data_IF_240082483986
#
_entry.id   IF_240082483986
#
_cell.length_a   1.000
_cell.length_b   1.000
_cell.length_c   1.000
_cell.angle_alpha   90.00
_cell.angle_beta   90.00
_cell.angle_gamma   90.00
#
_symmetry.space_group_name_H-M   'P 1'
#
loop_
_entity.id
_entity.type
_entity.pdbx_description
1 polymer ?
#
# COMPACT_ATOMS: atom_id res chain seq x y z
N UNK A 1 -23.25 7.16 -8.95
CA UNK A 1 -22.49 7.71 -10.07
C UNK A 1 -22.59 8.76 -10.61
N UNK A 2 -21.86 9.82 -10.32
CA UNK A 2 -22.39 11.89 -10.12
C UNK A 2 -20.73 12.12 -10.34
N UNK A 3 -20.87 13.65 -11.08
CA UNK A 3 -19.63 14.49 -10.82
C UNK A 3 -19.07 14.65 -9.52
N UNK A 4 -19.39 14.53 -8.53
CA UNK A 4 -19.07 14.31 -7.45
C UNK A 4 -19.85 12.99 -6.03
N UNK A 5 -19.01 12.79 -5.18
CA UNK A 5 -19.90 11.59 -4.79
C UNK A 5 -19.57 11.47 -3.31
N UNK A 6 -20.68 11.88 -2.36
CA UNK A 6 -20.37 11.97 -0.50
C UNK A 6 -20.91 10.78 -0.02
N UNK A 7 -20.20 10.05 0.48
CA UNK A 7 -20.77 9.16 2.36
C UNK A 7 -20.70 9.87 3.44
N UNK A 8 -21.46 9.91 3.90
CA UNK A 8 -21.58 10.34 5.39
C UNK A 8 -22.15 9.60 6.04
N UNK A 9 -22.98 8.34 5.66
CA UNK A 9 -23.76 7.71 6.39
C UNK A 9 -23.28 5.75 6.33
N UNK A 10 -24.25 5.28 6.38
CA UNK A 10 -23.56 3.73 6.23
C UNK A 10 -23.95 3.42 4.75
N UNK A 11 -23.50 2.10 3.98
CA UNK A 11 -23.40 1.64 2.70
C UNK A 11 -23.13 0.17 3.11
N UNK A 12 -23.62 -1.09 2.75
CA UNK A 12 -23.48 -2.38 3.04
C UNK A 12 -23.73 -2.95 2.27
N UNK A 13 -23.25 -3.89 1.46
CA UNK A 13 -23.37 -5.03 0.66
C UNK A 13 -22.71 -6.24 0.81
N UNK A 14 -23.20 -6.99 1.62
CA UNK A 14 -22.72 -8.47 2.08
C UNK A 14 -22.71 -9.35 0.64
N UNK A 15 -21.61 -9.74 0.59
CA UNK A 15 -20.50 -10.59 -0.46
C UNK A 15 -21.29 -10.25 -2.04
N UNK A 16 -21.43 -8.63 -2.24
CA UNK A 16 -21.52 -8.21 -3.79
C UNK A 16 -20.16 -6.93 -3.46
N UNK A 17 -21.01 -6.01 -4.09
CA UNK A 17 -20.09 -5.03 -4.61
C UNK A 17 -20.55 -3.46 -4.72
N UNK A 18 -19.96 -2.66 -3.77
CA UNK A 18 -20.03 -1.36 -3.59
C UNK A 18 -19.23 -0.40 -4.26
N UNK A 19 -20.00 0.19 -5.82
CA UNK A 19 -19.32 1.00 -6.31
C UNK A 19 -19.14 2.67 -6.17
N UNK A 20 -18.38 3.39 -5.52
CA UNK A 20 -18.77 4.89 -5.77
C UNK A 20 -17.69 5.42 -7.18
N UNK A 21 -18.40 6.13 -7.97
CA UNK A 21 -17.91 6.47 -9.25
C UNK A 21 -17.72 8.02 -9.39
N UNK A 22 -17.33 8.30 -9.57
CA UNK A 22 -17.07 9.87 -9.70
C UNK A 22 -16.36 10.24 -11.60
N UNK A 23 -17.07 11.07 -12.46
CA UNK A 23 -16.81 11.05 -14.00
C UNK A 23 -17.89 11.79 -14.51
N UNK A 24 -17.99 12.21 -15.85
CA UNK A 24 -18.59 13.28 -16.43
C UNK A 24 -19.68 11.62 -17.62
N UNK A 25 -18.85 10.69 -17.61
CA UNK A 25 -19.54 9.65 -18.68
C UNK A 25 -18.76 8.60 -17.78
N UNK A 26 -19.50 7.21 -17.49
CA UNK A 26 -18.90 6.07 -16.79
C UNK A 26 -20.09 5.23 -17.77
N UNK A 27 -18.97 3.82 -17.95
CA UNK A 27 -19.67 2.86 -18.59
C UNK A 27 -19.35 1.65 -16.93
N UNK A 28 -20.28 0.85 -16.87
CA UNK A 28 -20.40 -0.64 -16.18
C UNK A 28 -20.16 -1.57 -17.37
N UNK A 29 -19.27 -2.72 -16.51
CA UNK A 29 -18.99 -3.74 -17.62
C UNK A 29 -18.99 -4.98 -16.85
N UNK A 30 -20.03 -5.75 -16.50
CA UNK A 30 -19.73 -7.12 -16.23
C UNK A 30 -18.80 -8.27 -17.15
N UNK A 31 -17.69 -8.01 -16.40
CA UNK A 31 -16.93 -9.22 -16.81
C UNK A 31 -17.29 -10.29 -15.85
N UNK A 32 -17.49 -11.22 -16.86
CA UNK A 32 -18.07 -12.63 -16.33
C UNK A 32 -17.09 -13.09 -14.70
N UNK A 33 -17.79 -13.60 -14.16
CA UNK A 33 -16.88 -14.51 -12.86
C UNK A 33 -17.19 -13.02 -11.46
N UNK A 34 -18.18 -12.62 -11.43
CA UNK A 34 -18.24 -11.34 -10.45
C UNK A 34 -17.91 -10.44 -10.23
N UNK A 35 -17.02 -9.86 -11.69
CA UNK A 35 -16.00 -8.62 -11.87
C UNK A 35 -17.40 -7.22 -12.62
N UNK A 36 -16.79 -6.56 -11.43
CA UNK A 36 -17.89 -4.84 -12.54
C UNK A 36 -16.76 -4.25 -12.31
N UNK A 37 -16.50 -3.59 -13.86
CA UNK A 37 -15.16 -2.94 -14.16
C UNK A 37 -16.20 -1.83 -14.12
N UNK A 38 -15.22 -0.75 -13.56
CA UNK A 38 -16.20 0.46 -13.90
C UNK A 38 -14.77 1.42 -14.36
N UNK A 39 -15.35 2.20 -15.98
CA UNK A 39 -14.39 2.83 -16.38
C UNK A 39 -15.34 4.16 -16.59
N UNK A 40 -14.26 5.13 -16.35
CA UNK A 40 -14.90 6.73 -16.69
C UNK A 40 -14.11 7.01 -18.29
N UNK A 41 -14.93 7.70 -18.95
CA UNK A 41 -14.77 7.54 -20.08
C UNK A 41 -14.71 9.28 -20.34
N UNK A 42 -14.99 10.04 -19.33
CA UNK A 42 -14.96 11.62 -19.06
C UNK A 42 -14.26 11.82 -18.11
N UNK A 43 -13.68 12.61 -17.90
CA UNK A 43 -13.44 13.16 -16.44
C UNK A 43 -14.03 14.29 -16.18
N UNK A 44 -14.22 14.38 -14.76
CA UNK A 44 -15.02 15.73 -14.57
C UNK A 44 -14.12 17.09 -14.74
N UNK A 45 -14.74 17.80 -15.67
CA UNK A 45 -13.80 19.17 -16.32
C UNK A 45 -14.31 20.40 -14.89
N UNK A 46 -13.48 21.11 -14.72
CA UNK A 46 -14.30 21.88 -13.72
C UNK A 46 -14.56 22.11 -12.43
N UNK A 47 -15.04 23.03 -11.87
CA UNK A 47 -15.25 23.09 -10.42
C UNK A 47 -16.53 22.41 -10.18
N UNK A 48 -17.08 21.88 -9.14
CA UNK A 48 -18.21 21.42 -8.65
C UNK A 48 -18.86 21.84 -7.32
N UNK A 49 -19.34 22.66 -7.43
CA UNK A 49 -20.47 23.14 -6.17
C UNK A 49 -21.62 22.65 -5.62
N UNK A 50 -21.33 22.69 -4.33
CA UNK A 50 -22.56 22.06 -4.24
C UNK A 50 -24.00 22.95 -3.69
N UNK A 51 -25.10 22.89 -3.56
CA UNK A 51 -26.23 23.54 -3.51
C UNK A 51 -26.43 24.63 -3.13
N UNK A 52 -25.19 24.92 -2.32
CA UNK A 52 -25.34 26.51 -1.99
C UNK A 52 -24.16 27.20 -2.27
N UNK A 53 -23.66 27.01 -3.56
CA UNK A 53 -22.51 27.67 -4.48
C UNK A 53 -21.13 27.23 -3.52
N UNK A 54 -21.27 26.78 -3.10
CA UNK A 54 -19.33 25.88 -1.90
C UNK A 54 -18.53 25.41 -2.84
N UNK A 55 -17.49 25.46 -3.28
CA UNK A 55 -16.83 24.41 -3.86
C UNK A 55 -16.77 22.99 -3.45
N UNK A 56 -17.08 21.76 -3.94
CA UNK A 56 -16.59 20.55 -3.60
C UNK A 56 -15.24 20.19 -3.77
N UNK A 57 -14.38 20.66 -2.96
CA UNK A 57 -12.95 19.80 -2.61
C UNK A 57 -12.81 18.50 -3.48
N UNK A 58 -13.51 17.53 -3.52
CA UNK A 58 -12.87 16.28 -3.41
C UNK A 58 -14.49 15.42 -4.45
N UNK A 59 -13.69 14.70 -5.36
CA UNK A 59 -14.52 13.88 -6.47
C UNK A 59 -15.45 12.67 -5.55
N UNK A 60 -14.83 11.97 -4.74
CA UNK A 60 -15.47 10.74 -3.65
C UNK A 60 -14.67 11.56 -2.53
N UNK A 61 -15.96 11.59 -1.27
CA UNK A 61 -15.73 11.75 -0.19
C UNK A 61 -16.09 10.80 0.42
N UNK A 62 -15.47 9.81 1.81
CA UNK A 62 -16.09 9.05 2.98
C UNK A 62 -16.04 9.00 3.73
N UNK A 63 -16.56 10.27 4.95
CA UNK A 63 -16.69 10.27 6.08
C UNK A 63 -17.57 8.86 6.74
N UNK A 64 -18.35 8.31 6.22
CA UNK A 64 -19.09 7.64 6.67
C UNK A 64 -18.28 5.90 6.83
N UNK A 65 -19.62 4.98 6.51
CA UNK A 65 -18.59 3.63 6.66
C UNK A 65 -19.26 2.96 5.12
N UNK A 66 -18.50 2.19 4.30
CA UNK A 66 -18.62 1.18 3.43
C UNK A 66 -18.42 0.04 3.82
N UNK A 67 -19.30 -1.37 3.73
CA UNK A 67 -18.49 -2.15 3.41
C UNK A 67 -19.37 -3.45 2.59
N UNK A 68 -18.51 -4.15 2.12
CA UNK A 68 -18.90 -5.29 1.57
C UNK A 68 -18.17 -6.52 1.68
N UNK A 69 -18.19 -7.01 2.74
CA UNK A 69 -17.30 -8.11 3.16
C UNK A 69 -17.75 -9.55 2.43
N UNK A 70 -17.03 -10.25 2.01
CA UNK A 70 -16.40 -11.50 1.13
C UNK A 70 -17.14 -10.99 -0.33
N UNK A 71 -17.06 -9.74 -0.41
CA UNK A 71 -17.50 -8.74 -1.73
C UNK A 71 -16.34 -8.00 -2.08
N UNK A 72 -16.44 -6.68 -2.58
CA UNK A 72 -15.14 -6.08 -3.40
C UNK A 72 -16.19 -4.39 -2.80
N UNK A 73 -15.13 -3.28 -2.50
CA UNK A 73 -15.24 -2.02 -2.70
C UNK A 73 -14.74 -1.33 -4.04
N UNK A 74 -14.90 -0.54 -4.84
CA UNK A 74 -14.37 0.19 -5.81
C UNK A 74 -15.29 1.66 -5.71
N UNK A 75 -13.93 2.55 -5.30
CA UNK A 75 -13.71 4.37 -5.60
C UNK A 75 -13.28 4.48 -6.38
N UNK A 76 -13.23 5.12 -7.80
CA UNK A 76 -12.83 5.71 -8.72
C UNK A 76 -13.27 6.77 -9.12
N UNK A 77 -12.30 7.72 -9.67
CA UNK A 77 -12.62 9.22 -9.39
C UNK A 77 -11.66 9.17 -10.77
N UNK A 78 -12.11 10.29 -11.89
CA UNK A 78 -11.06 10.80 -13.04
C UNK A 78 -11.31 12.17 -12.71
N UNK A 79 -10.33 13.69 -12.90
CA UNK A 79 -10.92 14.81 -13.17
C UNK A 79 -9.27 15.24 -14.51
N UNK A 80 -10.04 16.14 -14.86
CA UNK A 80 -9.12 16.97 -15.63
C UNK A 80 -8.52 18.22 -15.05
N UNK A 81 -9.10 18.34 -13.45
CA UNK A 81 -8.91 19.76 -13.08
C UNK A 81 -7.98 19.61 -11.98
N UNK A 82 -6.83 20.23 -12.42
CA UNK A 82 -5.64 20.65 -11.19
C UNK A 82 -5.92 21.36 -9.86
N UNK A 83 -7.26 22.34 -10.09
CA UNK A 83 -7.77 22.89 -8.85
C UNK A 83 -8.17 22.12 -7.62
N UNK A 84 -8.88 20.78 -7.86
CA UNK A 84 -8.65 19.29 -7.11
C UNK A 84 -7.54 19.31 -5.86
N UNK A 85 -7.86 19.43 -4.87
CA UNK A 85 -7.08 18.82 -3.43
C UNK A 85 -6.61 17.41 -3.45
N UNK A 86 -8.02 16.50 -3.92
CA UNK A 86 -7.82 15.34 -3.39
C UNK A 86 -9.33 14.64 -4.21
N UNK A 87 -8.61 13.64 -5.34
CA UNK A 87 -9.68 13.06 -6.58
C UNK A 87 -10.76 12.03 -5.21
N UNK A 88 -10.42 11.48 -4.49
CA UNK A 88 -10.60 10.81 -3.34
C UNK A 88 -10.71 10.66 -1.97
N UNK A 89 -10.57 10.82 -0.91
CA UNK A 89 -10.66 11.47 0.15
C UNK A 89 -11.60 10.13 1.15
N UNK A 90 -10.76 9.49 1.95
CA UNK A 90 -11.60 8.49 3.05
C UNK A 90 -10.88 8.70 4.22
N UNK A 91 -11.77 9.31 4.86
CA UNK A 91 -11.80 9.44 6.50
C UNK A 91 -12.36 8.30 7.16
N UNK A 92 -13.58 7.94 6.77
CA UNK A 92 -14.09 7.08 7.49
C UNK A 92 -13.37 5.75 7.20
N UNK A 93 -14.80 4.36 7.12
CA UNK A 93 -14.49 2.91 7.34
C UNK A 93 -15.13 2.67 6.04
N UNK A 94 -13.89 1.94 4.85
CA UNK A 94 -14.13 1.12 3.58
C UNK A 94 -13.64 -0.33 4.51
N UNK A 95 -14.57 -1.18 4.38
CA UNK A 95 -14.73 -2.92 4.42
C UNK A 95 -15.29 -3.64 3.18
N UNK A 96 -13.65 -4.10 2.93
CA UNK A 96 -14.45 -5.88 2.52
C UNK A 96 -13.59 -6.79 3.03
N UNK A 97 -14.00 -7.24 4.25
CA UNK A 97 -13.24 -8.30 5.00
C UNK A 97 -13.43 -9.49 4.04
N UNK A 98 -12.40 -10.78 4.70
CA UNK A 98 -12.81 -12.05 3.81
C UNK A 98 -13.69 -13.00 5.07
N UNK A 99 -14.66 -13.55 4.28
CA UNK A 99 -16.08 -14.25 4.53
C UNK A 99 -16.04 -15.79 3.86
N UNK A 100 -15.49 -16.43 4.86
CA UNK A 100 -16.04 -18.30 4.28
C UNK A 100 -15.08 -18.17 3.18
N UNK A 101 -13.82 -17.93 3.37
CA UNK A 101 -12.70 -18.50 2.06
C UNK A 101 -13.03 -17.46 0.98
N UNK A 102 -13.80 -16.92 1.02
CA UNK A 102 -13.74 -15.63 -0.03
C UNK A 102 -13.36 -14.49 0.10
N UNK A 103 -12.15 -13.78 -0.57
CA UNK A 103 -11.54 -12.53 -0.29
C UNK A 103 -12.02 -11.57 -0.19
N UNK A 104 -12.30 -11.00 0.08
CA UNK A 104 -12.78 -9.75 -0.41
C UNK A 104 -11.83 -8.47 -0.78
N UNK A 105 -12.32 -7.30 -1.77
CA UNK A 105 -10.99 -6.42 -2.11
C UNK A 105 -11.51 -4.94 -2.36
N UNK A 106 -10.63 -4.14 -1.94
CA UNK A 106 -10.97 -2.67 -2.03
C UNK A 106 -9.96 -2.27 -3.02
N UNK A 107 -10.57 -1.33 -4.17
CA UNK A 107 -9.85 -0.78 -4.90
C UNK A 107 -10.39 0.95 -5.46
N UNK A 108 -8.86 1.77 -4.49
CA UNK A 108 -9.61 3.04 -4.55
C UNK A 108 -8.64 3.91 -5.80
N UNK A 109 -8.99 4.56 -6.69
CA UNK A 109 -8.58 4.71 -8.10
C UNK A 109 -8.49 6.64 -8.37
N UNK A 110 -7.82 7.15 -7.67
CA UNK A 110 -7.88 8.59 -8.03
C UNK A 110 -7.44 9.05 -9.61
N UNK A 111 -6.68 8.15 -10.96
CA UNK A 111 -6.67 8.18 -11.69
C UNK A 111 -5.14 8.63 -12.21
N UNK A 112 -4.62 8.94 -13.35
CA UNK A 112 -3.83 9.47 -13.32
C UNK A 112 -2.97 10.74 -12.89
N UNK A 113 -3.92 11.56 -12.63
CA UNK A 113 -4.01 13.53 -12.13
C UNK A 113 -4.28 13.55 -10.78
N UNK A 114 -5.07 12.25 -9.90
CA UNK A 114 -5.64 12.74 -9.00
C UNK A 114 -5.09 11.80 -8.02
N UNK A 115 -4.88 12.91 -6.59
CA UNK A 115 -4.64 12.56 -4.94
C UNK A 115 -5.74 11.82 -4.57
N UNK A 116 -5.18 10.54 -3.89
CA UNK A 116 -6.40 9.91 -2.76
C UNK A 116 -5.43 9.95 -1.45
N UNK A 117 -6.55 10.27 -0.39
CA UNK A 117 -6.26 10.83 0.38
C UNK A 117 -6.88 9.71 1.80
N UNK A 118 -5.76 8.93 2.45
CA UNK A 118 -6.41 8.00 3.50
C UNK A 118 -6.33 8.36 4.60
N UNK A 119 -6.85 8.91 5.33
CA UNK A 119 -6.65 9.06 7.18
C UNK A 119 -7.43 8.06 7.76
N UNK A 120 -8.53 7.67 7.37
CA UNK A 120 -9.17 6.82 7.66
C UNK A 120 -9.01 5.24 7.90
N UNK A 121 -9.86 4.24 7.79
CA UNK A 121 -9.49 2.45 7.58
C UNK A 121 -10.14 2.07 6.67
N UNK A 122 -9.27 1.54 5.86
CA UNK A 122 -9.07 0.51 4.87
C UNK A 122 -9.04 -0.91 5.40
N UNK A 123 -9.70 -1.98 5.22
CA UNK A 123 -10.30 -3.28 5.61
C UNK A 123 -10.47 -4.38 4.72
N UNK A 124 -9.64 -4.86 4.77
CA UNK A 124 -10.00 -6.40 3.90
C UNK A 124 -9.53 -7.62 4.71
N UNK A 125 -9.00 -7.79 5.67
CA UNK A 125 -9.22 -8.71 6.81
C UNK A 125 -9.32 -9.81 6.57
N UNK A 126 -9.05 -11.35 6.95
CA UNK A 126 -9.57 -12.51 6.98
C UNK A 126 -9.36 -12.62 8.57
N UNK A 127 -10.54 -12.47 9.42
CA UNK A 127 -10.77 -13.00 10.91
C UNK A 127 -11.12 -14.42 11.56
N UNK A 128 -11.47 -14.93 10.37
CA UNK A 128 -11.51 -16.39 11.05
C UNK A 128 -10.59 -17.53 10.72
N UNK A 129 -10.56 -18.58 11.38
CA UNK A 129 -9.49 -19.56 10.85
C UNK A 129 -9.74 -20.33 9.88
N UNK A 130 -8.20 -19.94 8.81
CA UNK A 130 -8.47 -19.95 7.31
C UNK A 130 -8.84 -19.00 6.94
N UNK A 131 -9.70 -17.77 6.91
CA UNK A 131 -9.66 -16.91 6.03
C UNK A 131 -8.21 -15.88 5.90
N UNK A 132 -8.20 -15.96 5.01
CA UNK A 132 -6.85 -15.23 4.23
C UNK A 132 -6.82 -13.41 4.19
N UNK A 133 -6.50 -12.70 4.49
CA UNK A 133 -5.93 -11.12 4.02
C UNK A 133 -6.50 -11.43 2.66
N UNK A 134 -6.95 -10.25 2.26
CA UNK A 134 -7.71 -10.08 1.09
C UNK A 134 -6.64 -8.88 0.36
N UNK A 135 -7.64 -8.15 -0.61
CA UNK A 135 -6.74 -7.51 -1.59
C UNK A 135 -7.16 -6.04 -1.23
N UNK A 136 -6.02 -5.33 -1.12
CA UNK A 136 -6.42 -3.48 -1.27
C UNK A 136 -5.08 -3.03 -2.19
N UNK A 137 -5.79 -2.36 -3.17
CA UNK A 137 -5.08 -1.50 -4.26
C UNK A 137 -5.47 0.09 -4.09
N UNK A 138 -4.50 1.36 -3.73
CA UNK A 138 -4.85 2.30 -3.70
C UNK A 138 -3.56 3.07 -4.81
N UNK A 139 -4.41 3.26 -6.11
CA UNK A 139 -3.68 4.37 -6.64
C UNK A 139 -3.96 5.93 -7.33
N UNK A 140 -3.41 6.37 -7.24
CA UNK A 140 -3.17 8.28 -7.66
C UNK A 140 -2.26 8.46 -8.75
N UNK A 141 -2.06 10.07 -9.08
CA UNK A 141 -0.73 10.76 -8.93
C UNK A 141 -0.19 11.02 -7.78
N UNK A 142 -0.79 11.10 -6.70
CA UNK A 142 0.14 11.31 -5.30
C UNK A 142 -0.96 9.74 -4.79
N UNK A 143 -0.35 9.55 -3.19
CA UNK A 143 -1.33 8.26 -2.72
C UNK A 143 -0.85 9.33 -1.10
N UNK A 144 -1.38 9.73 -0.35
CA UNK A 144 -1.31 9.79 1.26
C UNK A 144 -2.03 9.09 2.25
N UNK A 145 -1.75 8.41 2.62
CA UNK A 145 -1.83 7.82 3.54
C UNK A 145 -1.79 8.47 5.59
N UNK A 146 -2.54 9.35 5.23
CA UNK A 146 -2.29 10.61 6.57
C UNK A 146 -3.09 10.11 7.79
N UNK A 147 -2.51 9.04 8.06
CA UNK A 147 -2.22 8.76 9.74
C UNK A 147 -3.08 7.59 9.80
N UNK A 148 -4.21 7.35 8.47
CA UNK A 148 -4.58 6.42 8.37
C UNK A 148 -4.50 5.04 8.79
N UNK A 149 -4.90 3.73 8.62
CA UNK A 149 -4.52 2.69 8.56
C UNK A 149 -5.36 1.64 7.38
N UNK A 150 -4.18 0.63 6.84
CA UNK A 150 -4.69 -0.21 5.42
C UNK A 150 -4.40 -1.74 5.94
N UNK A 151 -5.08 -2.09 6.43
CA UNK A 151 -5.47 -3.52 7.12
C UNK A 151 -5.92 -5.14 5.96
N UNK A 152 -4.95 -5.58 5.64
CA UNK A 152 -4.97 -6.92 4.81
C UNK A 152 -4.62 -8.32 5.92
N UNK A 153 -5.07 -7.97 6.84
CA UNK A 153 -4.38 -9.39 8.14
C UNK A 153 -5.09 -10.64 7.99
N UNK A 154 -4.22 -11.51 7.94
CA UNK A 154 -4.95 -12.74 8.45
C UNK A 154 -4.81 -13.70 9.72
N UNK A 155 -5.14 -13.58 10.74
CA UNK A 155 -4.86 -13.50 11.88
C UNK A 155 -4.24 -15.42 12.41
N UNK A 156 -5.39 -16.40 11.39
CA UNK A 156 -4.81 -17.37 11.78
C UNK A 156 -4.24 -18.43 10.19
N UNK A 157 -4.57 -17.30 9.27
CA UNK A 157 -4.05 -17.63 8.11
C UNK A 157 -2.96 -16.85 7.16
N UNK A 158 -2.69 -17.12 5.88
CA UNK A 158 -1.79 -15.94 5.17
C UNK A 158 -2.14 -14.68 5.42
N UNK A 159 -1.63 -13.73 5.26
CA UNK A 159 -1.77 -12.58 5.43
C UNK A 159 -2.27 -12.04 3.48
N UNK A 160 -2.81 -10.80 3.57
CA UNK A 160 -3.13 -10.70 2.39
C UNK A 160 -2.45 -9.50 1.73
N UNK A 161 -2.85 -8.74 0.45
CA UNK A 161 -1.84 -7.81 -0.60
C UNK A 161 -2.40 -6.30 -0.59
N UNK A 162 -1.05 -5.72 0.12
CA UNK A 162 -1.77 -4.37 -0.10
C UNK A 162 -0.67 -3.69 -1.15
N UNK A 163 -1.55 -3.07 -2.56
CA UNK A 163 -0.60 -3.00 -3.33
C UNK A 163 -0.79 -0.76 -3.48
N UNK A 164 0.27 0.08 -3.17
CA UNK A 164 0.05 1.75 -3.13
C UNK A 164 0.89 2.11 -4.63
N UNK A 165 -0.09 2.55 -5.50
CA UNK A 165 0.86 3.06 -6.98
C UNK A 165 0.45 4.86 -6.57
N UNK A 166 1.38 5.24 -6.82
CA UNK A 166 1.95 7.22 -7.03
C UNK A 166 2.64 7.84 -7.95
N UNK A 167 1.86 7.85 -9.07
CA UNK A 167 3.15 7.98 -10.27
C UNK A 167 3.75 8.89 -9.48
N UNK A 168 3.59 10.22 -9.09
CA UNK A 168 4.15 11.35 -8.44
C UNK A 168 4.77 11.17 -7.27
N UNK A 169 4.33 10.66 -6.40
CA UNK A 169 4.65 10.46 -4.59
C UNK A 169 3.58 9.53 -4.28
N UNK A 170 4.10 8.98 -2.94
CA UNK A 170 3.66 8.20 -1.98
C UNK A 170 4.01 9.05 -0.23
N UNK A 171 3.23 8.76 0.36
CA UNK A 171 3.54 9.32 1.41
C UNK A 171 2.91 8.06 2.70
N UNK A 172 3.28 7.43 3.50
CA UNK A 172 3.16 6.42 3.71
C UNK A 172 3.48 7.01 5.49
N UNK A 173 2.59 7.91 6.23
CA UNK A 173 2.30 8.31 7.25
C UNK A 173 1.21 7.67 8.07
N UNK A 174 0.53 6.54 7.50
CA UNK A 174 -0.12 5.94 8.57
C UNK A 174 -0.17 4.20 8.33
N UNK A 175 -0.93 3.48 9.26
CA UNK A 175 -0.03 1.95 8.96
C UNK A 175 -0.63 0.98 8.12
N UNK A 176 0.39 0.39 7.81
CA UNK A 176 -0.17 -0.77 6.74
C UNK A 176 0.26 -2.53 7.29
N UNK A 177 -0.57 -2.58 7.68
CA UNK A 177 -0.44 -4.33 8.46
C UNK A 177 -1.30 -5.33 7.62
N UNK A 178 -0.59 -6.31 7.24
CA UNK A 178 -0.67 -7.79 5.69
C UNK A 178 -0.01 -8.71 6.79
N UNK A 179 -0.07 -8.59 8.16
CA UNK A 179 0.37 -9.85 9.08
C UNK A 179 -0.40 -11.09 9.32
N UNK A 180 0.07 -12.03 9.26
CA UNK A 180 -0.58 -13.35 9.91
C UNK A 180 -0.19 -14.56 10.32
N UNK A 181 -0.67 -15.54 10.16
CA UNK A 181 0.24 -16.90 10.15
C UNK A 181 1.70 -17.14 9.69
N UNK A 182 1.64 -16.67 8.28
CA UNK A 182 2.20 -16.25 7.43
C UNK A 182 2.30 -14.83 6.97
N UNK A 183 3.28 -14.04 6.76
CA UNK A 183 3.03 -12.55 6.52
C UNK A 183 2.43 -12.52 4.83
N UNK A 184 1.66 -11.50 4.73
CA UNK A 184 1.15 -11.15 3.55
C UNK A 184 2.73 -10.11 2.18
N UNK A 185 1.83 -9.31 1.67
CA UNK A 185 2.81 -8.85 0.58
C UNK A 185 2.08 -7.09 0.45
N UNK A 186 3.43 -6.52 0.95
CA UNK A 186 3.03 -4.88 0.50
C UNK A 186 3.87 -4.72 -0.63
N UNK A 187 3.01 -3.85 -1.97
CA UNK A 187 4.01 -3.36 -2.66
C UNK A 187 3.93 -1.76 -3.21
N UNK A 188 5.00 -1.17 -3.19
CA UNK A 188 4.64 -0.14 -3.54
C UNK A 188 5.58 0.76 -4.16
N UNK A 189 5.17 0.98 -5.37
CA UNK A 189 5.75 1.48 -6.67
C UNK A 189 5.16 3.09 -6.30
N UNK A 190 6.27 4.22 -6.73
CA UNK A 190 5.95 5.33 -6.55
C UNK A 190 7.02 6.45 -7.32
N UNK A 191 6.95 7.49 -7.49
CA UNK A 191 7.78 8.69 -8.07
C UNK A 191 8.92 9.08 -6.86
N UNK A 192 8.51 9.66 -6.02
CA UNK A 192 8.93 10.03 -4.92
C UNK A 192 8.09 9.23 -3.22
N UNK A 193 9.13 8.84 -2.18
CA UNK A 193 8.49 8.48 -1.04
C UNK A 193 8.58 8.83 0.01
N UNK A 194 7.83 8.84 0.99
CA UNK A 194 8.14 9.31 2.29
C UNK A 194 7.27 8.46 3.16
N UNK A 195 8.25 7.78 4.05
CA UNK A 195 7.49 6.59 5.26
C UNK A 195 7.92 7.49 6.43
N UNK A 196 6.79 7.33 7.41
CA UNK A 196 6.40 7.89 8.76
C UNK A 196 5.57 6.72 9.67
N UNK A 197 5.66 6.32 9.41
CA UNK A 197 4.81 4.75 10.35
C UNK A 197 5.14 3.72 9.84
N UNK A 198 4.57 2.27 10.91
CA UNK A 198 5.21 1.31 10.33
C UNK A 198 4.28 0.55 8.63
N UNK A 199 5.12 -0.69 8.23
CA UNK A 199 4.23 -1.26 7.25
C UNK A 199 4.91 -3.00 7.49
N UNK A 200 4.04 -3.61 8.09
CA UNK A 200 3.93 -4.99 8.57
C UNK A 200 3.86 -6.08 7.67
N UNK A 201 4.40 -6.78 7.57
CA UNK A 201 4.06 -8.07 6.60
C UNK A 201 4.93 -9.35 7.69
N UNK A 202 4.23 -9.44 9.49
CA UNK A 202 4.66 -10.15 9.71
C UNK A 202 4.32 -11.70 9.72
N UNK A 203 4.79 -12.70 9.99
CA UNK A 203 4.48 -14.40 10.45
C UNK A 203 4.29 -14.23 11.82
N UNK A 204 3.00 -14.80 12.21
CA UNK A 204 2.74 -14.92 13.73
C UNK A 204 3.56 -16.54 14.04
N UNK A 205 3.51 -17.52 13.21
CA UNK A 205 4.31 -18.74 13.69
C UNK A 205 5.00 -19.20 12.37
N UNK A 206 4.56 -18.69 10.83
CA UNK A 206 5.16 -18.89 9.99
C UNK A 206 6.40 -18.29 9.40
N UNK A 207 7.08 -18.19 8.18
CA UNK A 207 7.43 -17.34 7.66
C UNK A 207 6.68 -15.59 7.80
N UNK A 208 7.85 -15.30 7.99
CA UNK A 208 7.27 -13.43 7.75
C UNK A 208 6.95 -13.09 6.37
N UNK A 209 6.59 -12.23 5.32
CA UNK A 209 6.17 -11.70 4.31
C UNK A 209 6.95 -11.57 3.72
N UNK A 210 6.43 -10.10 2.99
CA UNK A 210 7.13 -9.37 1.58
C UNK A 210 7.16 -7.99 1.72
N UNK A 211 7.87 -7.08 1.72
CA UNK A 211 7.67 -5.97 1.72
C UNK A 211 8.67 -5.47 0.26
N UNK A 212 7.75 -5.06 -0.70
CA UNK A 212 8.89 -4.30 -2.26
C UNK A 212 7.88 -2.97 -2.38
N UNK A 213 9.30 -2.18 -2.13
CA UNK A 213 9.17 -0.91 -2.62
C UNK A 213 10.33 -0.66 -3.93
N UNK A 214 9.67 0.34 -4.64
CA UNK A 214 10.51 0.82 -5.76
C UNK A 214 10.03 2.26 -6.06
N UNK A 215 11.31 2.98 -6.18
CA UNK A 215 10.65 4.26 -6.38
C UNK A 215 11.65 4.95 -7.19
N UNK A 216 10.83 5.94 -8.83
CA UNK A 216 11.89 5.93 -9.54
C UNK A 216 12.76 7.70 -9.23
N UNK A 217 12.54 8.07 -8.22
CA UNK A 217 13.27 9.38 -7.40
C UNK A 217 14.35 8.99 -6.22
N UNK A 218 13.63 9.57 -4.87
CA UNK A 218 13.80 9.92 -3.64
C UNK A 218 12.96 9.11 -2.60
N UNK A 219 13.29 8.23 -1.38
CA UNK A 219 12.78 7.83 -0.44
C UNK A 219 13.56 8.68 0.73
N UNK A 220 12.55 9.35 1.47
CA UNK A 220 12.83 9.81 2.57
C UNK A 220 12.06 8.74 4.12
N UNK A 221 12.68 8.18 4.79
CA UNK A 221 12.32 7.76 6.26
C UNK A 221 12.59 8.18 6.97
N UNK A 222 11.85 8.67 7.90
CA UNK A 222 11.68 9.01 9.46
C UNK A 222 12.32 8.02 10.24
N UNK A 223 12.51 8.52 11.58
CA UNK A 223 12.87 7.66 12.56
C UNK A 223 11.27 6.50 12.87
N UNK A 224 10.28 6.44 13.11
CA UNK A 224 9.01 5.98 13.33
C UNK A 224 8.66 4.51 11.84
N UNK A 225 9.39 5.13 10.76
CA UNK A 225 9.41 4.17 9.90
C UNK A 225 10.27 3.16 10.24
N UNK A 226 9.16 1.68 9.52
CA UNK A 226 9.70 0.62 10.25
C UNK A 226 9.02 -0.60 9.11
N UNK A 227 9.66 -0.96 8.57
CA UNK A 227 9.53 -2.32 7.78
C UNK A 227 9.32 -3.39 8.40
N UNK A 228 8.49 -4.10 8.50
CA UNK A 228 8.82 -5.29 9.59
C UNK A 228 7.99 -7.04 8.60
N UNK A 229 9.04 -7.36 8.25
CA UNK A 229 8.73 -8.91 7.82
C UNK A 229 9.57 -10.20 8.62
N UNK A 230 9.58 -9.96 9.72
CA UNK A 230 9.67 -10.80 10.99
C UNK A 230 8.98 -11.89 11.26
N UNK A 231 9.65 -13.40 11.09
CA UNK A 231 8.54 -14.33 11.21
C UNK A 231 8.99 -15.64 12.35
N UNK A 232 8.50 -16.56 12.30
CA UNK A 232 9.36 -17.78 12.40
C UNK A 232 10.69 -17.95 11.72
N UNK A 233 10.57 -18.23 10.80
CA UNK A 233 12.19 -17.77 9.62
C UNK A 233 11.55 -16.12 9.30
N UNK A 234 12.45 -15.47 8.73
CA UNK A 234 12.25 -14.14 8.42
C UNK A 234 11.98 -13.92 6.89
N UNK A 235 10.93 -13.24 6.74
CA UNK A 235 10.78 -12.82 5.26
C UNK A 235 12.14 -11.69 4.53
N UNK A 236 10.83 -10.97 3.93
CA UNK A 236 11.79 -10.20 2.47
C UNK A 236 11.66 -8.62 2.37
N UNK A 237 12.52 -8.04 2.29
CA UNK A 237 12.50 -6.72 2.58
C UNK A 237 13.26 -5.96 1.14
N UNK A 238 12.65 -5.63 -0.01
CA UNK A 238 13.31 -4.70 -0.92
C UNK A 238 12.74 -3.50 -1.20
N UNK A 239 13.73 -2.70 -0.80
CA UNK A 239 13.66 -1.32 -1.10
C UNK A 239 14.80 -0.90 -2.07
N UNK A 240 14.18 -0.74 -3.52
CA UNK A 240 15.15 0.30 -4.58
C UNK A 240 14.26 1.59 -4.98
N UNK A 241 15.46 2.39 -5.04
CA UNK A 241 15.33 4.05 -5.51
C UNK A 241 16.09 3.93 -7.09
N UNK A 242 16.06 4.72 -7.99
CA UNK A 242 16.95 4.92 -8.86
C UNK A 242 17.67 6.45 -8.38
N UNK A 243 17.34 7.00 -7.22
CA UNK A 243 17.97 8.05 -7.23
C UNK A 243 18.97 8.08 -6.00
N UNK A 244 17.68 7.84 -4.63
CA UNK A 244 18.06 8.50 -3.61
C UNK A 244 17.32 7.92 -2.46
N UNK A 245 18.12 6.87 -0.85
CA UNK A 245 17.50 6.43 -0.46
C UNK A 245 18.13 7.72 0.65
N UNK A 246 17.45 7.96 1.91
CA UNK A 246 17.65 8.35 3.12
C UNK A 246 16.88 8.07 3.81
N UNK A 247 17.46 6.91 4.74
CA UNK A 247 16.68 6.80 6.01
C UNK A 247 17.42 6.58 7.42
N UNK A 248 16.41 7.06 8.66
CA UNK A 248 16.49 6.79 9.58
C UNK A 248 15.59 5.47 10.45
N UNK A 249 14.91 4.98 9.91
CA UNK A 249 13.71 3.68 9.87
C UNK A 249 14.60 2.58 10.47
N UNK A 250 13.41 1.32 10.49
CA UNK A 250 13.85 -0.10 10.86
C UNK A 250 13.93 -0.88 9.77
N UNK A 251 14.20 -1.66 9.87
CA UNK A 251 14.26 -2.90 8.39
C UNK A 251 14.54 -4.45 9.55
N UNK A 252 13.18 -5.03 9.26
CA UNK A 252 13.12 -5.91 10.36
C UNK A 252 13.32 -7.23 9.79
N UNK A 253 13.43 -8.19 9.70
CA UNK A 253 13.77 -9.48 8.73
C UNK A 253 14.39 -10.63 9.83
N UNK A 254 13.57 -10.79 11.23
CA UNK A 254 14.14 -11.55 12.26
C UNK A 254 13.15 -13.10 11.85
N UNK A 255 13.99 -13.68 11.82
CA UNK A 255 13.58 -15.34 12.21
C UNK A 255 13.76 -15.89 13.95
N UNK A 256 12.42 -15.73 14.58
CA UNK A 256 12.03 -15.82 16.04
C UNK A 256 12.36 -17.35 16.40
N UNK A 257 12.31 -18.72 15.39
CA UNK A 257 12.55 -19.93 15.43
C UNK A 257 12.75 -20.68 14.10
N UNK A 258 13.63 -19.77 13.61
CA UNK A 258 14.17 -19.99 12.21
C UNK A 258 15.35 -18.86 11.89
N UNK A 259 15.47 -19.16 10.32
CA UNK A 259 16.45 -18.35 9.84
C UNK A 259 16.04 -16.51 9.57
N UNK A 260 16.89 -15.66 10.02
CA UNK A 260 16.37 -14.67 9.19
C UNK A 260 16.50 -14.51 7.59
N UNK A 261 15.61 -13.57 7.73
CA UNK A 261 15.36 -13.42 6.46
C UNK A 261 16.50 -12.41 5.52
N UNK A 262 15.59 -11.82 4.20
CA UNK A 262 16.56 -11.19 3.55
C UNK A 262 16.09 -9.54 3.64
N UNK A 263 17.15 -8.73 3.34
CA UNK A 263 17.03 -6.85 3.47
C UNK A 263 17.80 -6.28 2.25
N UNK A 264 17.10 -6.32 0.98
CA UNK A 264 17.92 -5.78 -0.32
C UNK A 264 17.50 -4.09 -0.42
N UNK A 265 18.29 -3.55 0.02
CA UNK A 265 18.61 -2.09 0.05
C UNK A 265 19.14 -1.20 -1.09
N UNK A 266 18.83 -0.86 -1.90
CA UNK A 266 19.81 0.22 -3.24
C UNK A 266 19.32 1.56 -3.93
N UNK A 267 19.98 2.48 -3.75
CA UNK A 267 20.01 3.14 -4.65
C UNK A 267 21.21 3.75 -4.94
N UNK A 268 21.49 4.60 -6.38
CA UNK A 268 22.67 5.90 -6.55
C UNK A 268 23.04 6.02 -5.85
N UNK A 269 22.58 6.87 -4.50
CA UNK A 269 22.90 7.69 -3.64
C UNK A 269 22.02 6.81 -2.42
N UNK A 270 22.71 6.17 -0.93
CA UNK A 270 22.54 5.37 0.11
C UNK A 270 23.06 6.02 0.76
N UNK A 271 21.87 6.53 2.00
CA UNK A 271 22.20 7.38 3.04
C UNK A 271 21.48 6.75 4.77
N UNK A 272 22.31 5.54 5.29
CA UNK A 272 21.95 5.49 6.26
C UNK A 272 22.06 6.36 7.42
N UNK A 273 21.21 7.31 8.20
CA UNK A 273 21.63 7.15 9.34
C UNK A 273 21.59 7.02 10.42
N UNK A 274 20.99 7.09 11.66
CA UNK A 274 21.04 6.27 12.74
C UNK A 274 19.64 5.01 12.76
N UNK A 275 20.23 3.90 11.86
CA UNK A 275 18.84 3.00 11.21
C UNK A 275 19.24 1.49 12.18
N UNK A 276 18.21 0.72 12.28
CA UNK A 276 18.29 -0.36 12.50
C UNK A 276 18.33 -1.48 11.63
N UNK A 277 19.21 -2.06 11.03
CA UNK A 277 19.07 -3.16 9.77
C UNK A 277 19.21 -4.38 11.01
N UNK A 278 18.09 -5.67 10.88
CA UNK A 278 18.41 -6.89 11.43
C UNK A 278 17.49 -7.80 10.87
N UNK A 279 18.30 -8.93 10.04
CA UNK A 279 17.81 -10.46 9.80
C UNK A 279 18.75 -11.43 10.50
N UNK A 280 18.73 -11.43 11.94
CA UNK A 280 19.03 -12.59 12.81
C UNK A 280 17.78 -13.39 13.12
N UNK A 281 18.47 -14.84 13.04
CA UNK A 281 18.16 -15.49 13.55
C UNK A 281 18.25 -16.55 14.25
N UNK A 282 17.37 -17.22 15.57
CA UNK A 282 17.71 -18.28 16.80
C UNK A 282 18.58 -20.02 15.55
N UNK A 283 18.28 -19.89 14.30
CA UNK A 283 18.90 -21.05 13.46
C UNK A 283 20.23 -20.38 12.65
N UNK A 284 19.79 -19.28 12.73
CA UNK A 284 21.07 -18.58 11.70
C UNK A 284 20.91 -17.53 10.78
N UNK A 285 20.98 -16.55 10.73
CA UNK A 285 21.35 -15.39 10.42
C UNK A 285 20.78 -15.45 8.66
N UNK A 286 20.08 -14.05 8.49
CA UNK A 286 20.03 -13.78 7.26
C UNK A 286 20.97 -13.15 6.30
N UNK A 287 20.27 -12.37 5.11
CA UNK A 287 21.01 -11.92 4.42
C UNK A 287 20.76 -10.31 3.96
N UNK A 288 21.67 -9.15 4.13
CA UNK A 288 21.55 -7.96 4.20
C UNK A 288 22.52 -7.82 3.20
N UNK A 289 21.94 -6.91 2.02
CA UNK A 289 22.51 -6.55 0.78
C UNK A 289 22.42 -5.22 0.46
N UNK A 290 22.85 -4.08 1.08
CA UNK A 290 22.93 -2.93 0.89
C UNK A 290 24.09 -2.10 -0.16
N UNK A 291 23.42 -1.01 -1.14
CA UNK A 291 24.29 -0.33 -2.52
C UNK A 291 24.69 -2.06 -3.69
N UNK A 292 24.23 -3.14 -3.98
CA UNK A 292 24.21 -3.73 -4.58
C UNK A 292 24.25 -5.35 -4.07
N UNK A 293 24.87 -6.23 -5.26
CA UNK A 293 25.06 -7.18 -5.06
C UNK A 293 26.35 -7.86 -4.19
N UNK A 294 26.64 -9.13 -3.96
CA UNK A 294 27.83 -9.70 -3.58
C UNK A 294 28.97 -9.47 -4.21
N UNK A 295 29.91 -9.32 -4.01
CA UNK A 295 30.97 -8.33 -4.85
C UNK A 295 30.59 -7.60 -5.86
N UNK A 296 29.50 -6.68 -5.69
CA UNK A 296 29.28 -5.91 -6.86
C UNK A 296 28.71 -6.75 -8.47
N UNK A 297 28.26 -7.92 -8.06
CA UNK A 297 28.01 -9.03 -9.33
C UNK A 297 28.85 -9.39 -10.14
N UNK A 298 29.84 -9.63 -9.70
CA UNK A 298 31.42 -9.73 -10.62
C UNK A 298 31.22 -11.76 -11.43
N UNK A 299 30.59 -12.24 -10.72
CA UNK A 299 30.26 -13.40 -11.21
C UNK A 299 28.42 -13.41 -11.76
N UNK A 300 27.88 -12.58 -11.77
CA UNK A 300 26.52 -12.28 -12.41
C UNK A 300 26.62 -11.86 -14.16
N UNK A 301 25.57 -12.07 -14.38
CA UNK A 301 25.45 -11.75 -15.97
C UNK A 301 24.44 -10.51 -16.02
N UNK A 302 23.41 -10.26 -15.17
CA UNK A 302 22.87 -9.38 -14.72
C UNK A 302 22.88 -8.98 -13.21
N UNK A 303 22.90 -8.03 -12.91
CA UNK A 303 22.50 -7.62 -11.58
C UNK A 303 20.97 -7.36 -11.14
N UNK A 304 20.68 -8.08 -9.99
CA UNK A 304 19.51 -8.12 -9.85
C UNK A 304 19.03 -7.03 -8.76
N UNK A 305 20.17 -6.31 -8.08
CA UNK A 305 20.73 -5.58 -7.28
C UNK A 305 21.75 -4.36 -7.96
N UNK A 306 20.76 -3.26 -8.53
CA UNK A 306 21.86 -1.99 -8.68
C UNK A 306 22.94 -1.86 -7.99
N UNK A 307 24.08 -1.38 -8.09
CA UNK A 307 25.09 -1.21 -7.48
C UNK A 307 25.14 0.69 -7.35
N UNK A 308 25.31 0.84 -5.60
CA UNK A 308 25.05 2.23 -5.62
C UNK A 308 26.50 3.14 -5.63
N UNK A 309 26.67 4.11 -6.31
CA UNK A 309 28.19 4.92 -6.55
C UNK A 309 28.48 5.67 -4.69
N UNK A 310 27.21 5.59 -4.30
CA UNK A 310 27.66 6.31 -2.91
C UNK A 310 26.62 5.74 -1.80
N UNK A 311 27.36 5.22 -0.48
CA UNK A 311 26.82 4.66 0.53
C UNK A 311 27.03 4.89 1.46
N UNK A 312 26.96 5.77 2.44
CA UNK A 312 26.79 6.75 3.74
C UNK A 312 26.47 5.67 4.57
N UNK A 313 26.80 5.33 5.65
CA UNK A 313 25.93 4.77 7.22
C UNK A 313 27.17 5.69 8.05
N UNK A 314 25.88 6.13 8.79
CA UNK A 314 26.26 6.81 10.28
C UNK A 314 25.30 6.77 11.54
N UNK A 315 26.40 6.58 12.43
CA UNK A 315 25.87 6.13 13.71
C UNK A 315 24.64 7.34 14.64
#
# INVERSE_FOLDING_TARGET
IAPSVNNKGVVIAKLGTVGLVSGEATTIDFVGNDLIAFTIKKPVEGQVLDKDGNLISDRISNSGSIQADGGTVILSAKSASKIIRDAINVEGMVSAKTVTKKNGRIFISGGDQGNVNVAGTLDASGEKPGDQGGEIVVKGASVVVDKGSIQAKGNEAKGGEVTVIGTDSVSAGGTMDVSGKTGGNVNITTGGLSIAAPILAKGTTGEGGTININTLFKSWEVVSAMLDVSGASGGTIKHFADQQITTSGKYLAIGNDGKGGSIDVTANSLRFLSNTIDASGTMGGGSIRLGGEYQGGKNLAVDEIPNAQMLLIND
#
